data_IF_091753549286
#
_entry.id   IF_091753549286
#
_cell.length_a   1.000
_cell.length_b   1.000
_cell.length_c   1.000
_cell.angle_alpha   90.00
_cell.angle_beta   90.00
_cell.angle_gamma   90.00
#
_symmetry.space_group_name_H-M   'P 1'
#
loop_
_entity.id
_entity.type
_entity.pdbx_description
1 polymer ?
#
# COMPACT_ATOMS: atom_id res chain seq x y z
N UNK A 1 4.95 -25.69 -31.38
CA UNK A 1 4.15 -25.77 -30.14
C UNK A 1 5.03 -25.12 -29.00
N UNK A 2 4.25 -23.71 -28.20
CA UNK A 2 4.98 -23.16 -27.36
C UNK A 2 5.76 -24.37 -26.43
N UNK A 3 6.40 -24.14 -25.72
CA UNK A 3 7.55 -25.15 -24.69
C UNK A 3 6.13 -24.98 -23.73
N UNK A 4 6.09 -26.10 -22.49
CA UNK A 4 5.50 -26.16 -21.21
C UNK A 4 5.73 -24.73 -20.23
N UNK A 5 7.05 -24.68 -20.39
CA UNK A 5 7.88 -24.14 -19.25
C UNK A 5 7.23 -22.24 -20.16
N UNK A 6 7.75 -22.04 -21.40
CA UNK A 6 6.90 -20.86 -21.56
C UNK A 6 6.03 -20.53 -21.33
N UNK A 7 4.55 -21.35 -21.63
CA UNK A 7 3.25 -21.47 -21.43
C UNK A 7 3.28 -21.52 -19.67
N UNK A 8 3.90 -21.54 -19.00
CA UNK A 8 4.01 -21.32 -17.59
C UNK A 8 3.93 -20.37 -17.33
N UNK A 9 5.06 -19.53 -17.57
CA UNK A 9 5.80 -18.63 -17.50
C UNK A 9 4.80 -16.86 -17.81
N UNK A 10 4.31 -17.52 -19.50
CA UNK A 10 3.46 -16.39 -20.00
C UNK A 10 1.79 -16.68 -19.09
N UNK A 11 1.32 -17.90 -18.44
CA UNK A 11 0.05 -17.62 -17.55
C UNK A 11 0.49 -16.65 -16.63
N UNK A 12 1.76 -17.03 -15.89
CA UNK A 12 2.03 -16.34 -14.63
C UNK A 12 2.03 -15.02 -14.64
N UNK A 13 2.33 -14.86 -16.12
CA UNK A 13 2.69 -13.53 -16.37
C UNK A 13 0.89 -12.34 -16.67
N UNK A 14 0.23 -13.16 -17.20
CA UNK A 14 -1.14 -12.68 -17.45
C UNK A 14 -1.50 -12.76 -16.60
N UNK A 15 -1.54 -13.43 -15.57
CA UNK A 15 -2.59 -13.92 -13.94
C UNK A 15 -1.90 -13.06 -12.74
N UNK A 16 -0.35 -12.00 -13.17
CA UNK A 16 -0.26 -11.54 -11.93
C UNK A 16 -0.95 -10.11 -12.46
N UNK A 17 -1.38 -9.37 -13.14
CA UNK A 17 -2.20 -8.09 -13.16
C UNK A 17 -3.42 -8.75 -12.20
N UNK A 18 -3.82 -9.44 -12.51
CA UNK A 18 -4.99 -9.93 -12.20
C UNK A 18 -5.44 -10.07 -10.25
N UNK A 19 -4.76 -10.68 -9.68
CA UNK A 19 -3.93 -11.43 -8.79
C UNK A 19 -4.00 -9.58 -7.97
N UNK A 20 -3.42 -8.77 -8.59
CA UNK A 20 -3.17 -7.44 -8.07
C UNK A 20 -4.74 -6.69 -7.55
N UNK A 21 -5.13 -7.02 -8.59
CA UNK A 21 -6.89 -6.27 -9.07
C UNK A 21 -7.91 -6.76 -7.86
N UNK A 22 -7.62 -7.91 -7.45
CA UNK A 22 -8.36 -9.23 -6.40
C UNK A 22 -8.01 -8.74 -5.12
N UNK A 23 -6.63 -8.50 -5.23
CA UNK A 23 -6.06 -7.94 -3.71
C UNK A 23 -6.53 -6.67 -3.42
N UNK A 24 -7.18 -6.06 -3.85
CA UNK A 24 -7.06 -4.15 -3.85
C UNK A 24 -8.63 -4.24 -3.38
N UNK A 25 -9.35 -5.17 -4.46
CA UNK A 25 -11.00 -5.26 -4.60
C UNK A 25 -10.92 -5.91 -2.84
N UNK A 26 -10.25 -6.90 -2.16
CA UNK A 26 -10.85 -7.28 -1.07
C UNK A 26 -10.23 -6.67 -0.43
N UNK A 27 -9.27 -5.86 -0.19
CA UNK A 27 -8.79 -4.77 1.17
C UNK A 27 -9.80 -3.75 0.96
N UNK A 28 -10.17 -2.89 -0.27
CA UNK A 28 -11.29 -2.16 -0.20
C UNK A 28 -12.74 -2.84 0.53
N UNK A 29 -13.07 -3.93 -0.30
CA UNK A 29 -13.88 -4.45 0.51
C UNK A 29 -14.32 -4.72 2.13
N UNK A 30 -12.62 -5.26 2.60
CA UNK A 30 -12.38 -5.60 4.29
C UNK A 30 -12.35 -4.31 4.69
N UNK A 31 -12.61 -3.34 4.19
CA UNK A 31 -11.64 -1.41 5.37
C UNK A 31 -13.33 -1.72 5.15
N UNK A 32 -14.30 -1.15 4.03
CA UNK A 32 -15.68 -0.48 4.43
C UNK A 32 -16.46 -1.48 5.12
N UNK A 33 -16.19 -2.90 5.53
CA UNK A 33 -16.69 -3.97 6.49
C UNK A 33 -16.58 -3.22 7.86
N UNK A 34 -14.88 -2.87 7.78
CA UNK A 34 -14.43 -3.03 9.19
C UNK A 34 -14.66 -1.69 9.76
N UNK A 35 -15.15 -0.41 8.50
CA UNK A 35 -14.95 0.73 9.38
C UNK A 35 -15.63 1.27 8.50
N UNK A 36 -16.89 1.50 8.85
CA UNK A 36 -18.42 1.85 8.33
C UNK A 36 -18.67 3.39 8.03
N UNK A 37 -18.00 3.77 9.11
CA UNK A 37 -17.59 5.23 9.26
C UNK A 37 -16.36 6.17 8.56
N UNK A 38 -15.55 5.45 8.20
CA UNK A 38 -14.61 6.11 7.17
C UNK A 38 -14.58 5.58 5.83
N UNK A 39 -14.12 6.36 4.71
CA UNK A 39 -13.98 5.26 3.37
C UNK A 39 -12.88 5.09 2.80
N UNK A 40 -12.82 4.73 1.81
CA UNK A 40 -11.41 4.31 0.73
C UNK A 40 -11.63 4.97 -0.45
N UNK A 41 -10.48 5.98 -0.90
CA UNK A 41 -11.08 6.19 -2.28
C UNK A 41 -9.90 5.64 -3.22
N UNK A 42 -9.93 5.40 -4.56
CA UNK A 42 -8.60 5.10 -4.78
C UNK A 42 -9.28 3.77 -6.55
N UNK A 43 -8.07 3.35 -7.27
CA UNK A 43 -8.90 2.48 -8.09
C UNK A 43 -8.89 1.37 -7.37
N UNK A 44 -9.91 0.15 -8.10
CA UNK A 44 -9.70 -1.09 -7.29
C UNK A 44 -9.25 -1.72 -8.12
N UNK A 45 -9.14 -1.58 -9.44
CA UNK A 45 -8.93 -2.44 -10.69
C UNK A 45 -8.22 -1.34 -11.84
N UNK A 46 -8.01 -1.27 -12.89
CA UNK A 46 -6.97 -0.67 -13.99
C UNK A 46 -7.67 0.20 -14.02
N UNK A 47 -7.01 1.73 -13.14
CA UNK A 47 -7.21 2.90 -13.18
C UNK A 47 -6.10 3.69 -13.19
N UNK A 48 -5.97 5.18 -12.89
CA UNK A 48 -5.29 6.20 -12.68
C UNK A 48 -4.90 6.27 -11.24
N UNK A 49 -3.61 5.91 -10.75
CA UNK A 49 -3.42 6.28 -9.17
C UNK A 49 -3.61 7.63 -8.91
N UNK A 50 -3.66 8.08 -7.42
CA UNK A 50 -4.09 9.26 -6.99
C UNK A 50 -3.01 10.42 -6.96
N UNK A 51 -2.71 11.33 -7.31
CA UNK A 51 -1.88 12.19 -7.20
C UNK A 51 -1.85 12.68 -5.51
N UNK A 52 -0.63 12.91 -4.62
CA UNK A 52 -1.25 13.73 -3.51
C UNK A 52 -1.44 15.06 -3.48
N UNK A 53 -1.14 15.99 -4.44
CA UNK A 53 -0.95 16.57 -4.63
C UNK A 53 -2.51 17.34 -5.37
N UNK A 54 -3.69 16.33 -5.85
CA UNK A 54 -4.61 16.27 -5.46
C UNK A 54 -5.51 15.77 -4.50
N UNK A 55 -5.02 15.68 -3.23
CA UNK A 55 -5.49 15.87 -2.18
C UNK A 55 -4.83 16.83 -1.17
N UNK A 56 -3.63 16.83 -1.41
CA UNK A 56 -2.66 18.07 -0.86
C UNK A 56 -1.82 19.09 -1.41
N UNK A 57 -3.02 20.30 -2.00
CA UNK A 57 -2.44 21.56 -3.10
C UNK A 57 -1.21 21.53 -2.54
N UNK A 58 -0.70 21.72 -1.66
CA UNK A 58 0.75 22.21 -1.11
C UNK A 58 2.03 21.10 -0.89
N UNK A 59 1.34 19.83 -1.79
CA UNK A 59 2.70 18.50 -1.33
C UNK A 59 3.35 19.19 -2.25
N UNK A 60 4.74 18.22 -2.24
CA UNK A 60 6.24 19.29 -2.71
C UNK A 60 6.32 18.30 -4.03
N UNK A 61 6.02 16.77 -4.05
CA UNK A 61 6.02 16.44 -5.15
C UNK A 61 4.93 16.15 -6.08
N UNK A 62 4.16 17.06 -6.88
CA UNK A 62 3.05 17.09 -7.70
C UNK A 62 2.69 15.40 -8.31
N UNK A 63 3.60 14.59 -8.50
CA UNK A 63 3.93 13.13 -9.33
C UNK A 63 3.88 12.27 -8.52
N UNK A 64 3.57 12.54 -7.23
CA UNK A 64 3.15 11.67 -5.93
C UNK A 64 2.17 10.62 -6.52
N UNK A 65 2.49 9.07 -6.53
CA UNK A 65 0.96 8.72 -6.73
C UNK A 65 1.26 7.76 -5.82
N UNK A 66 -0.50 7.60 -5.09
CA UNK A 66 -0.76 6.85 -4.32
C UNK A 66 -1.83 5.47 -4.65
N UNK A 67 -2.08 4.36 -4.06
CA UNK A 67 -3.14 3.36 -4.60
C UNK A 67 -4.94 3.75 -4.04
N UNK A 68 -4.48 4.34 -2.72
CA UNK A 68 -5.51 4.59 -1.81
C UNK A 68 -5.37 5.91 -1.32
N UNK A 69 -6.31 6.60 -0.47
CA UNK A 69 -6.79 7.39 0.47
C UNK A 69 -7.80 7.20 1.25
N UNK A 70 -7.45 7.41 2.81
CA UNK A 70 -8.53 6.67 3.65
C UNK A 70 -9.11 7.97 4.14
N UNK A 71 -10.10 8.47 4.45
CA UNK A 71 -10.92 9.28 4.75
C UNK A 71 -11.52 9.41 6.20
N UNK A 72 -11.95 10.15 6.79
CA UNK A 72 -12.69 10.24 8.36
C UNK A 72 -14.20 10.67 7.60
N UNK A 73 -15.27 10.48 8.96
CA UNK A 73 -16.31 11.01 8.32
C UNK A 73 -16.12 12.16 7.95
N UNK A 74 -15.69 13.17 8.22
CA UNK A 74 -15.66 14.19 8.13
C UNK A 74 -15.41 14.97 6.77
N UNK A 75 -14.57 13.51 5.96
CA UNK A 75 -13.86 13.80 4.59
C UNK A 75 -12.40 13.97 4.39
N UNK A 76 -12.03 14.38 5.37
CA UNK A 76 -10.48 14.84 5.86
C UNK A 76 -9.74 13.56 5.38
N UNK A 77 -8.64 13.59 4.83
CA UNK A 77 -7.64 12.29 4.66
C UNK A 77 -7.33 11.83 6.20
N UNK A 78 -6.74 10.54 6.63
CA UNK A 78 -6.33 10.49 7.73
C UNK A 78 -5.14 9.66 7.54
N UNK A 79 -5.12 8.39 5.85
CA UNK A 79 -4.31 7.52 5.75
C UNK A 79 -4.15 7.70 3.92
N UNK A 80 -3.09 7.39 3.58
CA UNK A 80 -2.76 7.25 2.23
C UNK A 80 -2.10 5.92 2.01
N UNK A 81 -2.24 5.71 1.05
CA UNK A 81 -1.57 3.91 1.20
C UNK A 81 -1.37 3.10 -0.32
N UNK A 82 -0.96 1.92 -0.37
CA UNK A 82 0.03 1.07 -1.52
C UNK A 82 -0.59 0.14 -1.11
N UNK A 83 -0.96 -0.69 -2.48
CA UNK A 83 -1.64 -1.87 -2.37
C UNK A 83 -0.71 -2.92 -3.57
N UNK A 84 -0.15 -3.76 -3.03
CA UNK A 84 0.98 -4.75 -4.10
C UNK A 84 0.53 -6.08 -3.80
N UNK A 85 0.59 -6.84 -5.09
CA UNK A 85 0.92 -8.34 -4.82
C UNK A 85 1.98 -8.64 -5.27
N UNK A 86 2.99 -9.44 -4.61
CA UNK A 86 4.52 -9.79 -5.00
C UNK A 86 4.35 -11.14 -5.48
N UNK A 87 4.18 -11.35 -6.91
CA UNK A 87 4.18 -12.93 -6.47
C UNK A 87 5.63 -14.31 -6.63
N UNK A 88 6.49 -13.08 -7.23
CA UNK A 88 7.89 -14.19 -7.19
C UNK A 88 9.18 -12.78 -6.86
N UNK A 89 10.44 -12.82 -6.97
CA UNK A 89 11.72 -12.62 -6.16
C UNK A 89 11.98 -11.67 -5.27
N UNK A 90 12.75 -12.15 -4.48
CA UNK A 90 13.90 -11.69 -4.25
C UNK A 90 14.86 -11.32 -5.49
N UNK A 91 16.29 -10.24 -4.96
CA UNK A 91 17.14 -9.60 -5.18
C UNK A 91 17.06 -8.44 -5.73
N UNK A 92 18.10 -7.21 -7.00
CA UNK A 92 18.11 -6.37 -6.92
C UNK A 92 17.28 -5.12 -7.06
N UNK A 93 15.77 -5.86 -7.77
CA UNK A 93 14.37 -5.55 -7.65
C UNK A 93 14.12 -5.11 -6.58
N UNK A 94 14.31 -6.16 -5.82
CA UNK A 94 13.25 -6.24 -4.21
C UNK A 94 14.13 -4.84 -3.26
N UNK A 95 15.36 -4.51 -3.59
CA UNK A 95 16.12 -3.54 -2.94
C UNK A 95 15.60 -2.11 -3.68
N UNK A 96 15.26 -2.01 -4.79
CA UNK A 96 15.06 -0.86 -5.45
C UNK A 96 13.15 -0.74 -4.94
N UNK A 97 13.31 -2.01 -5.04
CA UNK A 97 11.75 -1.57 -4.26
C UNK A 97 11.44 -0.77 -3.10
N UNK A 98 11.98 -1.22 -1.92
CA UNK A 98 12.19 -1.08 -1.00
C UNK A 98 12.31 0.12 -0.12
N UNK A 99 13.85 0.26 -1.15
CA UNK A 99 14.14 2.00 -1.19
C UNK A 99 13.07 3.18 -1.66
N UNK A 100 12.20 2.23 -2.61
CA UNK A 100 11.30 3.29 -3.17
C UNK A 100 10.15 3.95 -1.95
N UNK A 101 10.13 2.58 -1.23
CA UNK A 101 8.86 2.71 -0.17
C UNK A 101 9.32 3.72 0.74
N UNK A 102 10.96 3.30 1.10
CA UNK A 102 11.31 4.16 2.01
C UNK A 102 11.18 5.37 2.25
N UNK A 103 11.49 5.90 0.77
CA UNK A 103 11.98 7.55 0.18
C UNK A 103 10.55 7.94 0.41
N UNK A 104 9.70 7.03 0.02
CA UNK A 104 8.25 7.55 -0.16
C UNK A 104 7.55 8.07 1.18
N UNK A 105 7.54 6.79 1.84
CA UNK A 105 7.04 6.94 3.71
C UNK A 105 7.92 8.24 4.24
N UNK A 106 9.04 8.27 4.20
CA UNK A 106 9.76 9.36 4.61
C UNK A 106 9.18 10.97 4.18
N UNK A 107 9.27 10.71 2.56
CA UNK A 107 8.60 12.21 2.26
C UNK A 107 7.20 12.77 2.94
N UNK A 108 6.59 11.36 2.92
CA UNK A 108 4.62 11.82 3.53
C UNK A 108 5.02 12.09 4.84
N UNK A 109 5.64 11.68 5.51
CA UNK A 109 5.86 11.57 7.16
C UNK A 109 6.11 13.14 7.44
N UNK A 110 7.62 13.52 6.76
CA UNK A 110 8.07 14.75 6.64
C UNK A 110 6.76 16.11 6.41
N UNK A 111 6.59 15.87 5.33
CA UNK A 111 4.96 16.56 4.55
C UNK A 111 3.92 16.96 5.56
N UNK A 112 3.55 15.41 6.40
CA UNK A 112 2.44 16.02 7.52
C UNK A 112 3.20 16.46 8.70
N UNK A 113 4.43 16.54 9.62
CA UNK A 113 4.98 16.44 10.31
C UNK A 113 4.77 18.41 10.71
N UNK A 114 5.18 18.88 9.61
CA UNK A 114 5.01 20.16 9.86
C UNK A 114 3.40 20.57 9.49
N UNK A 115 2.46 20.05 9.49
CA UNK A 115 1.05 20.18 9.31
C UNK A 115 0.43 19.43 10.43
N UNK A 116 0.83 18.50 11.25
CA UNK A 116 0.60 17.90 11.97
C UNK A 116 -0.75 17.16 12.05
N UNK A 117 -0.95 17.21 11.39
CA UNK A 117 -1.95 16.10 10.55
C UNK A 117 -2.55 15.20 11.66
N UNK A 118 -1.49 14.37 11.67
CA UNK A 118 -1.49 13.09 11.94
C UNK A 118 -1.41 11.76 10.79
N UNK A 119 -1.38 12.18 9.53
CA UNK A 119 -1.52 11.37 8.41
C UNK A 119 -0.68 10.15 8.38
N UNK A 120 -1.33 8.84 8.43
CA UNK A 120 -1.42 7.55 8.09
C UNK A 120 -0.32 7.24 6.79
N UNK A 121 0.55 6.28 7.11
CA UNK A 121 0.56 5.42 5.51
C UNK A 121 0.78 3.80 5.91
N UNK A 122 0.10 3.32 5.08
CA UNK A 122 -0.29 1.67 4.85
C UNK A 122 -0.09 1.22 3.97
N UNK A 123 0.84 0.38 3.95
CA UNK A 123 1.01 -0.79 3.00
C UNK A 123 0.78 -2.01 2.91
N UNK A 124 -0.39 -2.29 1.91
CA UNK A 124 -0.98 -3.68 2.00
C UNK A 124 -0.07 -4.73 0.97
N UNK A 125 0.57 -5.15 1.10
CA UNK A 125 1.17 -6.70 0.80
C UNK A 125 0.75 -7.75 0.47
N UNK A 126 0.76 -8.16 -0.63
CA UNK A 126 0.20 -9.92 -0.40
C UNK A 126 1.14 -10.63 -1.07
N UNK A 127 0.88 -12.28 -1.09
CA UNK A 127 1.89 -12.94 -2.16
C UNK A 127 3.04 -13.63 -1.38
N UNK A 128 2.99 -15.10 -2.70
CA UNK A 128 4.17 -15.66 -1.95
C UNK A 128 5.96 -14.80 -2.37
N UNK A 129 5.63 -14.01 -3.26
CA UNK A 129 7.40 -13.26 -2.82
C UNK A 129 7.59 -12.73 -1.28
N UNK A 130 6.99 -12.51 -0.91
CA UNK A 130 7.17 -11.91 0.79
C UNK A 130 7.61 -13.05 1.52
N UNK A 131 7.48 -14.19 0.92
CA UNK A 131 8.68 -14.97 1.70
C UNK A 131 10.13 -15.51 1.18
N UNK A 132 10.48 -14.60 0.31
CA UNK A 132 11.39 -14.70 -0.38
C UNK A 132 12.68 -13.75 -0.32
N UNK A 133 13.73 -14.34 -0.15
CA UNK A 133 14.94 -13.05 0.16
C UNK A 133 14.31 -12.43 1.85
N UNK A 134 14.80 -11.11 1.52
CA UNK A 134 15.08 -10.17 2.74
C UNK A 134 13.73 -9.17 2.68
N UNK A 135 12.90 -9.68 1.76
CA UNK A 135 11.66 -8.78 1.72
C UNK A 135 10.44 -8.58 2.59
N UNK A 136 10.29 -9.69 3.92
CA UNK A 136 9.49 -9.69 4.90
C UNK A 136 10.38 -8.72 6.20
N UNK A 137 11.64 -8.88 6.48
CA UNK A 137 12.55 -8.17 7.12
C UNK A 137 12.85 -6.79 6.95
N UNK A 138 12.87 -6.18 5.19
CA UNK A 138 12.92 -5.04 5.03
C UNK A 138 11.50 -4.04 5.19
N UNK A 139 10.04 -4.80 4.79
CA UNK A 139 8.96 -3.99 5.36
C UNK A 139 9.03 -4.02 7.05
N UNK A 140 9.52 -5.20 7.78
CA UNK A 140 9.73 -4.93 9.41
C UNK A 140 10.65 -3.90 9.62
N UNK A 141 11.48 -3.26 8.81
CA UNK A 141 12.04 -2.13 9.38
C UNK A 141 11.71 -0.90 8.81
N UNK A 142 10.78 -0.95 7.48
CA UNK A 142 10.10 0.27 7.10
C UNK A 142 8.95 0.44 7.89
N UNK A 143 8.13 -0.47 9.11
CA UNK A 143 7.53 -0.34 9.78
C UNK A 143 8.08 0.63 10.79
N UNK A 144 8.86 -0.01 10.94
CA UNK A 144 10.00 -0.01 12.34
C UNK A 144 10.40 1.69 12.41
N UNK A 145 10.54 2.16 11.28
CA UNK A 145 10.79 3.73 11.03
C UNK A 145 10.08 4.71 11.92
N UNK A 146 8.52 4.32 11.71
CA UNK A 146 7.63 4.91 12.65
C UNK A 146 6.06 4.42 12.95
N UNK A 147 6.25 3.41 13.79
CA UNK A 147 5.24 1.92 14.13
C UNK A 147 3.80 2.87 14.67
N UNK A 148 3.67 4.28 15.16
CA UNK A 148 3.01 4.61 15.30
C UNK A 148 1.93 5.84 13.91
N UNK A 149 2.73 5.71 12.92
CA UNK A 149 2.28 6.41 11.73
C UNK A 149 2.37 5.49 10.15
N UNK A 150 3.35 4.46 10.49
CA UNK A 150 3.55 3.07 9.14
C UNK A 150 3.05 1.85 9.62
N UNK A 151 2.39 1.04 8.83
CA UNK A 151 1.57 -0.15 9.05
C UNK A 151 1.88 -0.95 7.40
N UNK A 152 2.39 -1.99 7.64
CA UNK A 152 2.69 -2.89 6.53
C UNK A 152 1.75 -4.21 7.11
N UNK A 153 0.91 -4.53 6.22
CA UNK A 153 -0.01 -5.76 6.52
C UNK A 153 -0.41 -6.34 5.46
N UNK A 154 -0.77 -7.66 5.44
CA UNK A 154 -0.89 -8.66 3.98
C UNK A 154 -2.90 -8.19 4.72
N UNK A 155 -3.22 -8.82 3.89
CA UNK A 155 -4.80 -9.56 3.86
C UNK A 155 -5.45 -10.25 5.25
N UNK A 156 -4.68 -10.86 5.34
CA UNK A 156 -4.46 -11.77 6.64
C UNK A 156 -4.30 -11.05 8.07
N UNK A 157 -3.80 -10.76 8.01
CA UNK A 157 -3.33 -9.72 9.08
C UNK A 157 -4.17 -8.48 9.31
N UNK A 158 -5.15 -7.93 8.72
CA UNK A 158 -5.67 -6.56 8.40
C UNK A 158 -6.49 -6.67 9.55
N UNK A 159 -7.49 -7.90 10.04
CA UNK A 159 -8.31 -7.97 11.29
C UNK A 159 -7.49 -7.80 12.83
N UNK A 160 -6.75 -7.72 12.46
CA UNK A 160 -5.65 -8.04 13.82
C UNK A 160 -4.76 -6.59 13.78
N UNK A 161 -4.45 -5.78 12.92
CA UNK A 161 -3.39 -4.80 12.94
C UNK A 161 -3.74 -3.61 12.51
N UNK A 162 -4.74 -3.41 11.69
CA UNK A 162 -4.94 -2.25 11.21
C UNK A 162 -7.07 -1.79 12.22
N UNK A 163 -6.52 -0.86 13.02
CA UNK A 163 -7.80 -0.43 14.24
C UNK A 163 -7.95 0.82 13.95
N UNK A 164 -9.30 1.37 13.95
CA UNK A 164 -10.07 2.21 13.49
C UNK A 164 -9.41 3.15 14.85
N UNK A 165 -8.76 2.71 16.31
CA UNK A 165 -8.28 4.13 17.07
C UNK A 165 -6.87 4.09 16.43
N UNK A 166 -6.50 3.48 15.67
CA UNK A 166 -4.88 3.58 15.36
C UNK A 166 -4.42 4.30 13.87
N UNK A 167 -6.05 4.24 13.25
CA UNK A 167 -6.68 5.49 12.34
C UNK A 167 -6.57 6.51 12.36
N UNK A 168 -7.25 7.08 13.49
CA UNK A 168 -7.84 8.04 14.12
C UNK A 168 -6.81 8.61 14.83
N UNK A 169 -5.79 8.26 15.50
CA UNK A 169 -4.64 8.18 16.66
C UNK A 169 -4.12 9.37 15.37
N UNK A 170 -4.03 10.92 16.13
CA UNK A 170 -3.33 11.76 15.67
C UNK A 170 -1.85 12.26 16.76
#
# INVERSE_FOLDING_TARGET
MPDEALCAVLWEYKDRGKKGYDLTERFFEMFASAFPKLSLEGPKRAGSDIQLQTIFPDYPNPNRPVDFVARDASGEPIAVGFVRYDSDRGGAQEDDRTGGYVNCAKEILEYDTLRRRGLKVIYVNDGPGLLLGSMWDDYAKLEAMNPNRLLVITLRMFNERLKEKWLLKK
#
